data_IF_343113534218
#
_entry.id   IF_343113534218
#
_cell.length_a   1.000
_cell.length_b   1.000
_cell.length_c   1.000
_cell.angle_alpha   90.00
_cell.angle_beta   90.00
_cell.angle_gamma   90.00
#
_symmetry.space_group_name_H-M   'P 1'
#
loop_
_entity.id
_entity.type
_entity.pdbx_description
1 polymer ?
#
# COMPACT_ATOMS: atom_id res chain seq x y z
N UNK A 1 -1.41 -3.28 4.02
CA UNK A 1 -1.75 -3.37 2.15
C UNK A 1 -1.18 -5.30 1.48
N UNK A 2 0.19 -5.39 1.64
CA UNK A 2 0.66 -6.26 1.36
C UNK A 2 -0.19 -7.66 1.93
N UNK A 3 -0.41 -8.02 2.52
CA UNK A 3 -1.12 -9.06 2.77
C UNK A 3 -2.84 -9.11 1.71
N UNK A 4 -3.20 -7.90 1.99
CA UNK A 4 -4.65 -7.99 1.22
C UNK A 4 -4.52 -7.98 -0.40
N UNK A 5 -3.64 -7.94 -0.65
CA UNK A 5 -3.06 -7.87 -2.12
C UNK A 5 -2.28 -8.82 -2.19
N UNK A 6 -2.12 -10.18 -2.12
CA UNK A 6 -1.59 -11.26 -1.86
C UNK A 6 -3.03 -12.17 -1.56
N UNK A 7 -3.84 -12.06 -1.38
CA UNK A 7 -5.38 -12.69 -1.21
C UNK A 7 -5.90 -12.22 -2.30
N UNK A 8 -5.71 -11.01 -3.01
CA UNK A 8 -6.41 -11.19 -4.24
C UNK A 8 -7.72 -9.64 -3.68
N UNK A 9 -7.34 -8.86 -2.80
CA UNK A 9 -8.24 -7.90 -2.54
C UNK A 9 -8.22 -6.62 -3.86
N UNK A 10 -9.26 -6.14 -3.84
CA UNK A 10 -9.22 -5.06 -4.88
C UNK A 10 -8.31 -3.72 -4.51
N UNK A 11 -7.49 -3.46 -4.94
CA UNK A 11 -6.99 -1.73 -4.53
C UNK A 11 -7.82 -0.69 -5.44
N UNK A 12 -8.25 0.44 -4.58
CA UNK A 12 -8.31 1.82 -4.72
C UNK A 12 -7.20 3.07 -4.84
N UNK A 13 -6.24 2.82 -5.88
CA UNK A 13 -5.03 3.50 -5.88
C UNK A 13 -3.94 2.43 -4.63
N UNK A 14 -3.48 3.08 -3.82
CA UNK A 14 -2.48 2.13 -2.98
C UNK A 14 -2.83 1.41 -2.04
N UNK A 15 -4.46 1.74 -1.83
CA UNK A 15 -5.09 1.42 -0.50
C UNK A 15 -6.03 0.25 -1.00
N UNK A 16 -6.58 -0.63 0.11
CA UNK A 16 -7.50 -1.60 -0.21
C UNK A 16 -8.87 -1.25 0.34
N UNK A 17 -9.53 -1.84 -1.20
CA UNK A 17 -10.55 -0.88 -1.58
C UNK A 17 -12.09 -1.85 -0.44
N UNK A 18 -13.01 -0.84 0.43
CA UNK A 18 -13.98 -1.26 0.92
C UNK A 18 -14.72 -0.17 0.47
N UNK A 19 -16.41 -0.95 1.08
CA UNK A 19 -17.53 -0.24 1.63
C UNK A 19 -17.88 0.92 2.35
N UNK A 20 -19.08 0.92 2.73
CA UNK A 20 -19.48 2.06 3.86
C UNK A 20 -18.85 1.12 5.61
N UNK A 21 -19.54 0.23 5.07
CA UNK A 21 -19.08 -1.25 6.33
C UNK A 21 -17.92 -1.42 6.60
N UNK A 22 -16.73 -1.23 5.95
CA UNK A 22 -15.42 -1.55 5.71
C UNK A 22 -15.31 -3.22 5.12
N UNK A 23 -16.20 -3.67 4.66
CA UNK A 23 -16.10 -5.12 3.53
C UNK A 23 -15.33 -4.97 2.42
N UNK A 24 -14.59 -5.72 2.18
CA UNK A 24 -13.81 -5.50 1.49
C UNK A 24 -14.34 -6.38 0.41
N UNK A 25 -13.04 -6.70 -0.46
CA UNK A 25 -13.59 -7.40 -1.88
C UNK A 25 -14.21 -8.77 -1.51
N UNK A 26 -13.60 -9.50 -0.78
CA UNK A 26 -13.44 -11.16 -0.58
C UNK A 26 -14.85 -11.11 0.41
N UNK A 27 -15.53 -11.70 -0.06
CA UNK A 27 -16.71 -12.57 1.07
C UNK A 27 -16.15 -12.74 2.65
N UNK A 28 -16.77 -11.85 3.34
CA UNK A 28 -16.67 -12.34 5.32
C UNK A 28 -14.99 -11.71 5.55
N UNK A 29 -14.53 -11.06 4.81
CA UNK A 29 -13.28 -9.77 4.85
C UNK A 29 -13.70 -8.42 5.12
N UNK A 30 -13.05 -8.07 6.40
CA UNK A 30 -13.04 -6.72 6.60
C UNK A 30 -11.99 -5.81 6.45
N UNK A 31 -11.59 -4.58 6.01
CA UNK A 31 -10.45 -3.93 6.77
C UNK A 31 -10.35 -2.44 6.77
N UNK A 32 -9.65 -2.31 7.85
CA UNK A 32 -9.61 -0.83 8.60
C UNK A 32 -8.50 -0.15 8.75
N UNK A 33 -8.32 1.22 9.17
CA UNK A 33 -7.21 1.78 9.11
C UNK A 33 -6.58 2.30 8.33
N UNK A 34 -4.90 2.50 8.46
CA UNK A 34 -3.80 2.58 7.34
C UNK A 34 -3.94 2.04 6.02
N UNK A 35 -4.24 0.81 6.23
CA UNK A 35 -4.58 -0.30 4.74
C UNK A 35 -5.31 0.53 3.87
N UNK A 36 -6.78 0.99 4.37
CA UNK A 36 -7.48 1.58 3.51
C UNK A 36 -7.66 2.85 3.19
N UNK A 37 -6.31 3.58 4.09
CA UNK A 37 -6.09 5.24 3.64
C UNK A 37 -5.58 5.80 4.59
N UNK A 38 -4.96 6.49 4.55
CA UNK A 38 -4.16 7.86 5.72
C UNK A 38 -5.25 8.42 5.95
N UNK A 39 -5.87 8.20 7.29
CA UNK A 39 -6.64 9.10 8.27
C UNK A 39 -6.12 9.43 9.20
N UNK A 40 -5.48 8.41 9.65
CA UNK A 40 -4.98 8.68 11.25
C UNK A 40 -5.63 7.52 12.51
N UNK A 41 -5.03 7.65 13.78
CA UNK A 41 -5.48 6.93 14.47
C UNK A 41 -6.91 7.22 15.22
N UNK A 42 -7.73 8.11 14.82
CA UNK A 42 -9.01 8.10 15.33
C UNK A 42 -9.62 8.26 14.07
N UNK A 43 -9.50 8.09 12.95
CA UNK A 43 -10.29 7.85 11.68
C UNK A 43 -10.03 5.87 11.26
N UNK A 44 -8.51 5.42 11.93
CA UNK A 44 -8.59 4.03 12.47
C UNK A 44 -9.85 3.16 13.53
N UNK A 45 -9.53 3.45 14.57
CA UNK A 45 -10.36 3.08 15.68
C UNK A 45 -11.99 3.28 15.24
N UNK A 46 -12.30 4.06 14.65
CA UNK A 46 -14.33 4.86 13.84
C UNK A 46 -14.30 3.60 13.07
N UNK A 47 -13.19 3.72 12.19
CA UNK A 47 -13.05 2.35 11.22
C UNK A 47 -13.41 0.76 11.61
N UNK A 48 -12.03 0.60 12.76
CA UNK A 48 -12.13 -0.85 12.93
C UNK A 48 -13.95 -1.38 14.57
N UNK A 49 -14.15 -0.08 14.52
CA UNK A 49 -15.45 -0.60 15.48
C UNK A 49 -16.67 -0.97 14.56
N UNK A 50 -16.66 -0.08 12.97
CA UNK A 50 -17.94 -0.04 12.06
C UNK A 50 -17.66 -1.41 11.37
N UNK A 51 -16.21 -1.91 11.25
CA UNK A 51 -15.48 -3.30 11.00
C UNK A 51 -16.23 -4.66 11.57
N UNK A 52 -15.84 -4.30 12.94
CA UNK A 52 -16.43 -5.45 13.80
C UNK A 52 -17.65 -5.55 14.36
N UNK A 53 -18.39 -4.54 14.27
CA UNK A 53 -19.88 -4.46 14.34
C UNK A 53 -20.81 -5.28 13.46
N UNK A 54 -20.31 -4.65 11.66
CA UNK A 54 -20.35 -5.35 10.46
C UNK A 54 -19.93 -6.94 10.47
N UNK A 55 -18.79 -7.09 11.07
CA UNK A 55 -18.86 -8.66 10.80
C UNK A 55 -19.86 -9.54 11.99
N UNK A 56 -20.31 -9.13 12.90
CA UNK A 56 -21.12 -9.74 13.39
C UNK A 56 -22.84 -9.00 13.51
N UNK A 57 -22.63 -8.59 12.02
CA UNK A 57 -24.12 -8.19 11.49
C UNK A 57 -25.17 -7.33 12.48
N UNK A 58 -24.26 -6.73 13.44
CA UNK A 58 -25.06 -5.26 13.77
C UNK A 58 -24.93 -3.71 13.06
N UNK A 59 -25.49 -4.14 12.38
CA UNK A 59 -25.61 -2.65 11.22
C UNK A 59 -26.09 -1.68 11.74
N UNK A 60 -26.81 -1.66 12.90
CA UNK A 60 -27.29 -0.30 13.84
C UNK A 60 -26.15 0.21 14.07
N UNK A 61 -25.51 -0.60 15.04
CA UNK A 61 -24.75 -0.20 16.25
C UNK A 61 -23.13 0.79 14.95
N UNK A 62 -22.85 -0.36 14.07
CA UNK A 62 -21.85 0.56 12.93
C UNK A 62 -22.38 1.90 12.47
N UNK A 63 -24.10 1.86 11.91
CA UNK A 63 -24.46 2.93 11.42
C UNK A 63 -24.34 4.38 12.32
N UNK A 64 -24.36 4.02 13.73
CA UNK A 64 -24.50 4.70 14.37
C UNK A 64 -22.96 6.09 14.96
N UNK A 65 -22.36 4.91 14.29
CA UNK A 65 -20.83 5.61 14.44
C UNK A 65 -20.43 6.20 12.61
N UNK A 66 -21.10 6.27 11.73
CA UNK A 66 -20.46 7.19 10.81
C UNK A 66 -20.41 9.05 10.50
N UNK A 67 -21.36 9.39 11.71
CA UNK A 67 -21.65 10.40 12.01
C UNK A 67 -19.14 11.25 12.46
N UNK A 68 -19.08 10.21 12.92
CA UNK A 68 -18.34 10.70 13.84
C UNK A 68 -16.89 10.22 12.70
N UNK A 69 -17.29 8.62 11.85
CA UNK A 69 -16.29 8.61 10.52
C UNK A 69 -16.39 9.75 9.28
N UNK A 70 -17.55 10.16 9.16
CA UNK A 70 -17.13 11.52 8.02
C UNK A 70 -16.70 12.63 8.71
N UNK A 71 -16.47 12.58 10.01
CA UNK A 71 -15.81 13.83 10.56
C UNK A 71 -14.68 14.10 10.84
N UNK A 72 -13.77 12.40 10.82
CA UNK A 72 -12.48 12.25 10.50
C UNK A 72 -12.10 12.25 9.66
N UNK A 73 -12.73 11.49 8.41
CA UNK A 73 -12.55 11.10 7.06
C UNK A 73 -12.47 12.58 6.43
N UNK A 74 -13.17 13.60 6.61
CA UNK A 74 -12.92 15.21 6.04
C UNK A 74 -11.70 15.81 6.69
N UNK A 75 -11.36 15.23 7.97
CA UNK A 75 -9.51 15.41 8.17
C UNK A 75 -8.55 14.50 7.09
N UNK A 76 -8.78 13.34 6.92
CA UNK A 76 -7.72 12.46 6.28
C UNK A 76 -8.14 13.54 4.85
N UNK A 77 -9.02 13.57 4.28
CA UNK A 77 -9.41 14.59 2.88
C UNK A 77 -8.52 15.94 2.53
N UNK A 78 -8.36 16.44 3.77
CA UNK A 78 -7.76 17.85 4.22
C UNK A 78 -5.60 17.13 4.21
N UNK A 79 -5.90 16.01 4.36
CA UNK A 79 -4.34 15.56 4.81
C UNK A 79 -3.65 15.43 3.19
N UNK A 80 -4.74 14.31 2.66
CA UNK A 80 -4.96 14.19 1.06
C UNK A 80 -4.24 15.34 0.54
N UNK A 81 -5.43 16.43 0.51
CA UNK A 81 -4.98 17.54 -0.57
C UNK A 81 -3.49 18.77 -0.59
N UNK A 82 -3.40 18.40 1.03
CA UNK A 82 -2.12 19.80 1.24
C UNK A 82 -1.01 18.53 1.70
N UNK A 83 -0.72 17.40 1.42
CA UNK A 83 0.13 16.40 1.32
C UNK A 83 -0.01 15.92 0.19
N UNK A 84 -0.47 16.01 -0.97
CA UNK A 84 -0.29 15.38 -2.36
C UNK A 84 0.93 15.51 -2.63
N UNK A 85 1.69 14.91 -3.18
CA UNK A 85 3.34 14.60 -4.18
C UNK A 85 2.73 16.04 -5.37
N UNK A 86 3.34 17.11 -5.67
CA UNK A 86 3.38 17.89 -6.49
C UNK A 86 4.25 17.06 -8.02
N UNK A 87 3.23 17.75 -9.59
CA UNK A 87 3.85 16.78 -10.54
C UNK A 87 5.27 17.43 -11.03
N UNK A 88 5.89 18.61 -10.81
CA UNK A 88 6.95 18.97 -10.39
C UNK A 88 8.55 18.45 -10.06
N UNK A 89 7.79 17.51 -8.73
CA UNK A 89 8.78 16.46 -8.13
C UNK A 89 9.59 15.35 -9.38
N UNK A 90 8.83 15.33 -10.07
CA UNK A 90 9.17 14.34 -10.97
C UNK A 90 10.77 15.00 -12.29
N UNK A 91 10.38 16.17 -11.80
CA UNK A 91 11.42 16.81 -12.93
C UNK A 91 13.12 17.13 -11.77
N UNK A 92 12.52 17.00 -10.97
CA UNK A 92 13.54 16.93 -9.61
C UNK A 92 14.71 16.16 -9.83
N UNK A 93 14.03 14.93 -10.05
CA UNK A 93 15.17 13.56 -10.01
C UNK A 93 16.13 13.73 -11.58
N UNK A 94 17.42 13.39 -11.21
CA UNK A 94 18.50 13.59 -12.50
C UNK A 94 18.74 12.39 -12.95
N UNK A 95 19.84 11.89 -13.66
CA UNK A 95 19.81 10.59 -14.20
C UNK A 95 20.83 9.83 -13.10
N UNK A 96 21.44 10.40 -12.25
CA UNK A 96 22.06 10.17 -11.12
C UNK A 96 21.41 9.26 -9.94
N UNK A 97 20.10 10.54 -9.80
CA UNK A 97 19.71 9.95 -8.57
C UNK A 97 18.80 8.72 -8.24
N UNK A 98 19.46 8.44 -7.13
CA UNK A 98 19.14 6.91 -6.76
C UNK A 98 17.37 6.42 -6.53
N UNK A 99 17.23 5.71 -7.30
CA UNK A 99 16.06 5.66 -6.83
C UNK A 99 15.31 4.02 -6.12
N UNK A 100 16.75 3.15 -6.05
CA UNK A 100 16.76 1.83 -4.96
C UNK A 100 17.67 1.85 -4.42
N UNK A 101 17.79 2.48 -3.40
CA UNK A 101 18.95 2.64 -2.31
C UNK A 101 19.65 1.22 -1.55
N UNK A 102 18.59 0.47 -1.98
CA UNK A 102 19.37 -0.96 -1.12
C UNK A 102 20.31 -2.13 -2.54
N UNK A 103 20.10 -1.51 -3.66
CA UNK A 103 20.60 -2.22 -4.88
C UNK A 103 21.51 -1.08 -5.51
N UNK A 104 21.81 0.26 -4.89
CA UNK A 104 22.26 1.51 -5.74
C UNK A 104 21.84 1.62 -7.08
N UNK A 105 20.45 1.37 -7.27
CA UNK A 105 20.46 1.79 -8.93
C UNK A 105 19.74 3.40 -9.16
N UNK A 106 20.49 3.93 -10.25
CA UNK A 106 19.93 5.28 -10.36
C UNK A 106 18.87 5.41 -11.55
N UNK A 107 18.49 6.57 -11.74
CA UNK A 107 16.67 6.69 -12.29
C UNK A 107 17.47 5.97 -13.58
N UNK A 108 18.47 6.52 -14.38
CA UNK A 108 19.07 6.42 -15.51
C UNK A 108 18.95 5.09 -16.37
N UNK A 109 19.00 4.01 -14.97
CA UNK A 109 19.20 2.49 -15.20
C UNK A 109 17.47 1.75 -14.99
N UNK A 110 16.60 2.73 -14.97
CA UNK A 110 15.23 2.48 -15.08
C UNK A 110 14.61 3.01 -16.17
N UNK A 111 14.95 3.65 -16.88
CA UNK A 111 14.96 4.51 -18.29
C UNK A 111 14.40 3.44 -19.32
N UNK A 112 13.43 3.67 -20.26
CA UNK A 112 13.65 2.74 -21.31
C UNK A 112 13.00 1.27 -21.36
N UNK A 113 12.47 0.80 -19.72
CA UNK A 113 11.93 -0.05 -19.62
C UNK A 113 10.46 0.16 -19.40
N UNK A 114 9.47 -1.04 -20.05
CA UNK A 114 8.16 -0.93 -20.15
C UNK A 114 7.57 -1.20 -18.77
N UNK A 115 8.07 -1.58 -17.74
CA UNK A 115 7.35 -1.75 -16.88
C UNK A 115 8.60 -2.03 -15.33
N UNK A 116 7.79 -1.98 -13.89
CA UNK A 116 8.47 -2.95 -13.06
C UNK A 116 9.29 -3.76 -13.06
N UNK A 117 8.70 -4.70 -13.50
CA UNK A 117 8.96 -6.64 -13.62
C UNK A 117 9.78 -6.16 -14.90
N UNK A 118 9.92 -5.61 -15.93
CA UNK A 118 11.08 -5.29 -17.12
C UNK A 118 12.28 -5.04 -15.91
N UNK A 119 12.04 -3.71 -15.33
CA UNK A 119 13.02 -2.77 -14.82
C UNK A 119 13.65 -3.56 -13.13
N UNK A 120 12.91 -4.25 -13.11
CA UNK A 120 13.45 -5.30 -11.77
C UNK A 120 14.41 -6.10 -12.02
N UNK A 121 14.36 -6.42 -13.30
CA UNK A 121 14.95 -8.23 -13.48
C UNK A 121 16.43 -7.59 -14.21
N UNK A 122 16.28 -6.19 -14.82
CA UNK A 122 17.58 -6.01 -15.56
C UNK A 122 18.21 -4.99 -14.59
N UNK A 123 17.41 -4.92 -13.57
CA UNK A 123 18.77 -3.13 -12.70
C UNK A 123 18.53 -3.82 -10.98
N UNK A 124 17.91 -4.91 -11.01
CA UNK A 124 17.61 -5.41 -9.66
C UNK A 124 17.12 -4.36 -8.79
N UNK A 125 16.26 -3.29 -9.30
CA UNK A 125 15.78 -2.55 -8.69
C UNK A 125 14.65 -3.15 -8.10
N UNK A 126 14.27 -3.25 -6.58
CA UNK A 126 12.87 -3.91 -5.71
C UNK A 126 13.49 -5.00 -5.20
N UNK A 127 14.81 -5.66 -5.84
CA UNK A 127 15.24 -6.70 -4.96
C UNK A 127 16.03 -6.72 -3.53
N UNK A 128 16.53 -5.39 -3.12
CA UNK A 128 17.21 -5.53 -1.44
C UNK A 128 16.66 -5.45 -0.73
N UNK A 129 17.34 -5.32 0.87
CA UNK A 129 16.18 -5.63 1.78
C UNK A 129 14.55 -5.15 2.02
N UNK A 130 14.59 -3.98 1.28
CA UNK A 130 13.34 -3.76 1.89
C UNK A 130 12.26 -4.30 0.80
N UNK A 131 12.89 -5.11 0.22
CA UNK A 131 11.68 -5.69 -1.29
C UNK A 131 10.99 -4.72 -1.97
N UNK A 132 11.41 -3.64 -2.15
CA UNK A 132 10.45 -2.04 -3.06
C UNK A 132 9.50 -2.04 -2.37
N UNK A 133 9.10 -1.35 -1.40
CA UNK A 133 8.64 -1.02 -0.20
C UNK A 133 9.57 0.50 -0.14
N UNK A 134 9.80 0.92 -0.52
CA UNK A 134 10.40 1.90 -0.73
C UNK A 134 10.49 2.65 -2.68
N UNK A 135 11.24 2.28 -3.05
CA UNK A 135 11.71 2.59 -3.99
C UNK A 135 10.19 1.82 -5.90
N UNK A 136 9.18 1.05 -4.95
CA UNK A 136 7.79 0.51 -5.60
C UNK A 136 6.91 2.33 -5.80
N UNK A 137 7.31 2.54 -4.54
CA UNK A 137 5.95 3.78 -4.58
C UNK A 137 7.18 5.49 -5.37
N UNK A 138 8.31 5.14 -5.52
CA UNK A 138 9.39 6.11 -6.18
C UNK A 138 8.97 5.92 -7.64
N UNK A 139 9.00 4.66 -8.31
CA UNK A 139 8.73 4.19 -9.37
C UNK A 139 7.36 4.24 -10.20
N UNK A 140 6.62 4.37 -9.29
CA UNK A 140 5.12 4.64 -9.31
C UNK A 140 4.95 5.88 -9.55
N UNK A 141 5.35 6.56 -8.83
CA UNK A 141 5.10 8.08 -8.79
C UNK A 141 6.16 8.78 -10.41
N UNK A 142 6.96 8.17 -10.55
CA UNK A 142 7.67 8.49 -11.81
C UNK A 142 7.76 8.41 -12.84
N UNK A 143 6.84 7.07 -13.08
CA UNK A 143 6.81 6.31 -14.43
C UNK A 143 5.35 5.52 -14.66
N UNK A 144 4.98 5.88 -13.30
CA UNK A 144 3.21 4.71 -13.40
C UNK A 144 3.79 3.27 -13.25
N UNK A 145 4.37 2.98 -12.84
CA UNK A 145 4.83 1.69 -12.39
C UNK A 145 3.75 1.21 -11.65
N UNK A 146 3.04 0.60 -11.69
CA UNK A 146 2.76 -0.37 -10.11
C UNK A 146 3.19 -2.39 -9.99
N UNK A 147 4.00 -2.22 -8.99
CA UNK A 147 4.62 -3.18 -8.97
C UNK A 147 3.84 -4.73 -8.51
N UNK A 148 3.80 -5.50 -8.95
CA UNK A 148 2.94 -6.38 -8.70
C UNK A 148 2.75 -7.01 -7.09
N UNK A 149 1.84 -8.07 -6.87
CA UNK A 149 1.36 -8.13 -5.59
C UNK A 149 2.37 -9.45 -5.25
N UNK A 150 2.54 -8.63 -3.57
CA UNK A 150 3.98 -9.63 -3.00
C UNK A 150 3.41 -11.05 -2.66
N UNK A 151 4.36 -12.16 -2.99
CA UNK A 151 4.54 -13.23 -2.63
C UNK A 151 5.12 -13.76 -1.10
N UNK A 152 4.41 -14.54 0.06
CA UNK A 152 5.42 -14.68 0.71
C UNK A 152 6.77 -15.33 1.01
N UNK A 153 7.81 -14.75 1.75
CA UNK A 153 7.05 -14.27 2.63
C UNK A 153 6.99 -12.77 2.73
N UNK A 154 5.79 -12.33 3.33
CA UNK A 154 5.61 -10.85 3.78
C UNK A 154 6.92 -10.04 4.72
N UNK A 155 7.55 -10.17 5.03
CA UNK A 155 8.97 -10.18 5.78
C UNK A 155 10.13 -10.76 5.76
N UNK A 156 11.47 -10.27 5.53
CA UNK A 156 12.78 -10.91 5.46
C UNK A 156 12.36 -12.10 6.65
N UNK A 157 12.44 -13.10 6.00
CA UNK A 157 12.84 -14.25 7.09
C UNK A 157 14.17 -15.05 6.72
N UNK A 158 14.69 -15.69 7.52
CA UNK A 158 16.13 -16.10 7.71
C UNK A 158 15.68 -17.79 6.72
N UNK A 159 16.61 -17.64 5.80
CA UNK A 159 17.22 -19.02 5.23
C UNK A 159 17.46 -20.24 5.89
N UNK A 160 16.73 -20.51 6.60
CA UNK A 160 17.39 -21.85 7.42
C UNK A 160 16.80 -23.00 6.12
N UNK A 161 18.05 -23.35 5.12
CA UNK A 161 17.26 -24.68 4.72
C UNK A 161 17.62 -25.97 5.11
N UNK A 162 16.71 -26.59 5.53
CA UNK A 162 16.89 -28.26 5.98
C UNK A 162 16.63 -28.49 7.47
N UNK A 163 16.25 -27.28 8.14
CA UNK A 163 15.07 -27.36 9.45
C UNK A 163 14.29 -27.28 9.48
N UNK A 164 13.17 -27.73 8.70
CA UNK A 164 12.37 -27.51 8.57
C UNK A 164 11.31 -28.84 9.70
N UNK A 165 11.93 -29.25 9.84
CA UNK A 165 11.66 -30.95 10.05
C UNK A 165 12.32 -31.60 10.75
N UNK A 166 12.58 -31.73 12.18
CA UNK A 166 13.03 -32.41 13.00
C UNK A 166 12.16 -32.37 14.09
#
# INVERSE_FOLDING_TARGET
VQLGQALGYRLDGQALAVDEWQAGSLPDHYAAGECTGFGGSELALVEGAIAGHAAVDERDAAHRLWPRRRRWQGFADALARHFALRAELRELAEADTLVCRCEDVPLAALAGHAGWTEAKLHSRCGMGACQGRICGSAAQFLFGWTPPAPRPPFSPARLEIGRAHV
#
